data_IF_012645323225
#
_entry.id   IF_012645323225
#
_cell.length_a   1.000
_cell.length_b   1.000
_cell.length_c   1.000
_cell.angle_alpha   90.00
_cell.angle_beta   90.00
_cell.angle_gamma   90.00
#
_symmetry.space_group_name_H-M   'P 1'
#
loop_
_entity.id
_entity.type
_entity.pdbx_description
1 polymer ?
#
# COMPACT_ATOMS: atom_id res chain seq x y z
N UNK A 1 24.02 11.34 -27.37
CA UNK A 1 22.66 11.68 -27.66
C UNK A 1 22.19 13.16 -27.24
N UNK A 2 21.27 14.06 -27.80
CA UNK A 2 20.51 15.23 -27.37
C UNK A 2 19.82 14.75 -26.44
N UNK A 3 19.36 16.18 -25.84
CA UNK A 3 18.30 15.67 -24.73
C UNK A 3 17.10 15.36 -25.00
N UNK A 4 16.43 16.04 -26.32
CA UNK A 4 15.26 15.39 -27.13
C UNK A 4 15.12 13.79 -27.20
N UNK A 5 16.23 13.37 -27.29
CA UNK A 5 16.35 11.41 -27.79
C UNK A 5 16.14 11.03 -26.39
N UNK A 6 16.73 11.37 -25.06
CA UNK A 6 17.12 11.11 -24.42
C UNK A 6 15.52 11.27 -23.42
N UNK A 7 14.84 11.81 -23.75
CA UNK A 7 13.31 12.24 -23.28
C UNK A 7 12.70 11.45 -24.07
N UNK A 8 12.35 11.10 -25.54
CA UNK A 8 12.10 10.05 -26.25
C UNK A 8 12.43 8.69 -25.83
N UNK A 9 13.40 8.29 -25.42
CA UNK A 9 14.04 6.84 -24.79
C UNK A 9 13.02 6.71 -23.40
N UNK A 10 13.06 8.08 -22.59
CA UNK A 10 12.26 7.86 -21.88
C UNK A 10 10.62 7.81 -21.55
N UNK A 11 10.31 8.29 -22.52
CA UNK A 11 8.47 8.65 -22.61
C UNK A 11 8.20 7.02 -23.46
N UNK A 12 9.00 6.35 -23.76
CA UNK A 12 9.18 5.13 -24.39
C UNK A 12 9.56 3.97 -24.30
N UNK A 13 9.84 4.12 -23.42
CA UNK A 13 10.54 2.93 -22.23
C UNK A 13 9.13 2.24 -21.86
N UNK A 14 8.97 1.28 -22.00
CA UNK A 14 7.78 0.64 -21.63
C UNK A 14 7.79 1.12 -20.17
N UNK A 15 6.91 1.89 -19.52
CA UNK A 15 7.14 1.99 -18.35
C UNK A 15 6.99 0.83 -17.51
N UNK A 16 7.67 0.21 -16.57
CA UNK A 16 7.24 -0.49 -15.02
C UNK A 16 5.79 0.49 -14.87
N UNK A 17 5.99 1.84 -14.78
CA UNK A 17 5.09 3.04 -14.31
C UNK A 17 4.06 2.96 -14.91
N UNK A 18 3.54 1.77 -15.38
CA UNK A 18 2.04 1.27 -15.59
C UNK A 18 1.92 1.15 -13.62
N UNK A 19 1.67 1.66 -12.81
CA UNK A 19 1.13 2.08 -11.41
C UNK A 19 0.54 0.36 -10.92
N UNK A 20 1.68 -0.39 -10.88
CA UNK A 20 1.16 -1.67 -10.00
C UNK A 20 0.22 -0.80 -8.81
N UNK A 21 -1.58 -1.04 -9.18
CA UNK A 21 -2.42 -0.93 -8.44
C UNK A 21 -2.15 -1.55 -7.03
N UNK A 22 -2.14 -0.80 -6.20
CA UNK A 22 -1.38 -1.12 -4.47
C UNK A 22 -2.90 -1.42 -3.50
N UNK A 23 -3.24 -2.39 -3.35
CA UNK A 23 -4.59 -2.51 -2.22
C UNK A 23 -4.14 -3.45 -1.06
N UNK A 24 -3.53 -2.71 -0.42
CA UNK A 24 -2.67 -3.67 0.92
C UNK A 24 -3.41 -2.59 1.83
N UNK A 25 -3.09 -4.00 3.11
CA UNK A 25 -3.60 -3.69 4.67
C UNK A 25 -2.31 -4.16 5.32
N UNK A 26 -1.26 -3.51 5.56
CA UNK A 26 -0.15 -4.08 6.35
C UNK A 26 -0.17 -3.81 8.02
N UNK A 27 0.23 -5.20 8.68
CA UNK A 27 0.31 -5.33 10.27
C UNK A 27 1.65 -5.43 10.31
N UNK A 28 1.80 -4.25 11.10
CA UNK A 28 3.36 -4.05 11.29
C UNK A 28 3.11 -4.00 12.72
N UNK A 29 4.75 -4.71 13.47
CA UNK A 29 5.18 -4.51 15.20
C UNK A 29 6.07 -3.44 15.29
N UNK A 30 5.55 -2.66 15.73
CA UNK A 30 6.93 -1.36 15.90
C UNK A 30 7.33 -1.35 17.56
N UNK A 31 6.76 -1.84 18.02
CA UNK A 31 7.22 -1.92 19.35
C UNK A 31 6.33 -3.12 20.25
N UNK A 32 6.65 -3.16 21.38
CA UNK A 32 6.96 -4.46 22.12
C UNK A 32 5.01 -4.15 22.34
N UNK A 33 4.75 -3.24 22.53
CA UNK A 33 3.44 -3.04 23.01
C UNK A 33 2.50 -2.27 21.65
N UNK A 34 3.18 -2.31 20.51
CA UNK A 34 2.90 -1.19 19.36
C UNK A 34 2.60 -1.88 17.81
N UNK A 35 1.91 -2.25 17.78
CA UNK A 35 1.04 -2.89 15.95
C UNK A 35 0.55 -1.66 15.55
N UNK A 36 0.91 -1.28 14.38
CA UNK A 36 0.05 -0.34 13.02
C UNK A 36 -0.39 -1.15 12.34
N UNK A 37 -2.00 -0.80 11.98
CA UNK A 37 -2.85 -1.54 10.93
C UNK A 37 -2.67 -0.10 9.95
N UNK A 38 -2.50 -0.28 8.77
CA UNK A 38 -1.88 0.64 7.49
C UNK A 38 -2.43 0.21 6.53
N UNK A 39 -3.60 0.86 6.10
CA UNK A 39 -4.58 0.01 4.59
C UNK A 39 -3.86 1.39 3.49
N UNK A 40 -3.11 1.27 2.34
CA UNK A 40 -2.90 1.51 1.13
C UNK A 40 -3.37 1.19 0.60
N UNK A 41 -4.21 2.66 -0.52
CA UNK A 41 -4.89 2.50 -1.62
C UNK A 41 -3.81 3.10 -3.00
N UNK A 42 -3.39 2.97 -3.75
CA UNK A 42 -3.10 3.55 -5.12
C UNK A 42 -2.95 2.97 -5.98
N UNK A 43 -4.46 3.88 -6.76
CA UNK A 43 -4.69 3.14 -7.85
C UNK A 43 -4.93 4.25 -8.78
N UNK A 44 -5.80 3.89 -10.07
CA UNK A 44 -6.57 4.91 -10.73
C UNK A 44 -7.46 6.10 -10.49
N UNK A 45 -8.20 4.99 -9.05
CA UNK A 45 -8.70 6.28 -8.34
C UNK A 45 -7.93 6.93 -7.38
N UNK A 46 -7.04 7.02 -7.14
CA UNK A 46 -6.06 8.05 -6.12
C UNK A 46 -4.96 6.93 -5.28
N UNK A 47 -4.34 8.16 -4.65
CA UNK A 47 -3.86 7.50 -3.38
C UNK A 47 -4.43 8.09 -1.87
N UNK A 48 -4.41 6.75 -1.25
CA UNK A 48 -4.84 7.14 0.02
C UNK A 48 -4.11 6.26 0.93
N UNK A 49 -3.61 6.69 1.96
CA UNK A 49 -3.17 6.19 3.51
C UNK A 49 -4.38 6.20 4.76
N UNK A 50 -4.26 4.87 5.57
CA UNK A 50 -4.58 4.86 6.37
C UNK A 50 -3.83 4.31 7.65
N UNK A 51 -4.03 4.33 8.79
CA UNK A 51 -3.14 3.81 9.75
C UNK A 51 -3.64 4.10 10.89
N UNK A 52 -3.56 3.24 11.91
CA UNK A 52 -4.14 3.38 13.48
C UNK A 52 -3.43 2.26 13.87
N UNK A 53 -3.36 2.79 15.59
CA UNK A 53 -2.58 1.98 16.31
C UNK A 53 -2.67 0.91 17.23
N UNK A 54 -2.62 0.07 17.75
CA UNK A 54 -3.37 -0.96 18.60
C UNK A 54 -1.51 -1.36 19.71
N UNK A 55 -2.53 -1.53 20.48
CA UNK A 55 -1.38 -2.30 22.08
C UNK A 55 -0.82 -4.23 21.62
N UNK A 56 -1.91 -4.83 21.19
CA UNK A 56 -1.77 -5.98 20.95
C UNK A 56 -2.04 -6.15 19.15
N UNK A 57 -1.07 -7.71 18.67
CA UNK A 57 -1.19 -7.69 17.30
C UNK A 57 -2.70 -8.49 16.99
N UNK A 58 -4.02 -8.74 17.75
CA UNK A 58 -4.64 -9.59 18.10
C UNK A 58 -5.76 -8.23 17.57
N UNK A 59 -5.68 -7.23 17.90
CA UNK A 59 -6.46 -6.40 17.70
C UNK A 59 -6.04 -5.69 16.53
N UNK A 60 -4.97 -5.41 16.11
CA UNK A 60 -4.42 -4.52 14.86
C UNK A 60 -4.89 -6.31 13.78
N UNK A 61 -4.98 -7.23 14.03
CA UNK A 61 -5.09 -8.15 12.96
C UNK A 61 -6.91 -7.56 12.98
N UNK A 62 -7.56 -8.29 13.91
CA UNK A 62 -9.07 -7.59 13.64
C UNK A 62 -9.21 -6.75 13.38
N UNK A 63 -8.73 -5.48 12.88
CA UNK A 63 -8.85 -4.03 12.69
C UNK A 63 -8.44 -4.38 11.11
N UNK A 64 -7.56 -5.26 10.82
CA UNK A 64 -7.30 -5.23 9.14
C UNK A 64 -8.48 -6.54 9.02
N UNK A 65 -8.99 -7.38 9.14
CA UNK A 65 -10.18 -8.19 8.80
C UNK A 65 -11.65 -7.60 8.92
N UNK A 66 -11.63 -6.25 9.69
CA UNK A 66 -12.68 -5.24 9.40
C UNK A 66 -12.87 -4.38 8.42
N UNK A 67 -11.67 -4.10 8.30
CA UNK A 67 -11.16 -3.44 6.86
C UNK A 67 -11.46 -3.97 5.81
N UNK A 68 -10.93 -5.25 5.93
CA UNK A 68 -10.83 -6.48 4.60
C UNK A 68 -12.31 -6.49 4.14
N UNK A 69 -13.16 -6.53 5.05
CA UNK A 69 -14.72 -6.96 4.71
C UNK A 69 -15.20 -5.94 4.10
N UNK A 70 -14.92 -4.35 3.95
CA UNK A 70 -15.29 -3.52 3.34
C UNK A 70 -15.10 -3.19 2.23
N UNK A 71 -13.55 -3.78 1.98
CA UNK A 71 -12.80 -3.92 0.67
C UNK A 71 -12.10 -5.10 0.45
N UNK A 72 -13.32 -6.19 -0.13
CA UNK A 72 -12.55 -7.66 -0.35
C UNK A 72 -11.15 -7.52 -1.51
N UNK A 73 -10.42 -6.36 -2.04
CA UNK A 73 -10.03 -6.50 -2.96
C UNK A 73 -8.41 -6.38 -2.34
N UNK A 74 -8.44 -5.95 -1.53
CA UNK A 74 -7.65 -5.89 -0.12
C UNK A 74 -6.90 -7.05 0.01
N UNK A 75 -5.86 -7.01 0.11
CA UNK A 75 -4.89 -7.87 0.82
C UNK A 75 -3.88 -7.85 2.49
N UNK A 76 -4.14 -8.68 3.26
CA UNK A 76 -3.55 -8.75 4.40
C UNK A 76 -2.21 -8.91 3.87
N UNK A 77 -1.09 -7.80 4.74
CA UNK A 77 0.73 -8.34 4.95
C UNK A 77 0.72 -7.89 5.92
N UNK A 78 1.20 -9.36 6.54
CA UNK A 78 1.66 -8.81 7.92
C UNK A 78 3.77 -9.24 8.03
N UNK A 79 3.72 -8.02 8.58
CA UNK A 79 5.81 -7.66 8.49
C UNK A 79 5.98 -7.96 9.93
#
# INVERSE_FOLDING_TARGET
MTREELKRLWFNLPHPTRKKEVRVIKVSKLGANHYECKKVRDDKNGYSTYSSSWKTFDEALEFARKLMKDTPEFSIIIN
#
